data_IF_604577536181
#
_entry.id   IF_604577536181
#
_cell.length_a   1.000
_cell.length_b   1.000
_cell.length_c   1.000
_cell.angle_alpha   90.00
_cell.angle_beta   90.00
_cell.angle_gamma   90.00
#
_symmetry.space_group_name_H-M   'P 1'
#
loop_
_entity.id
_entity.type
_entity.pdbx_description
1 polymer ?
#
# COMPACT_ATOMS: atom_id res chain seq x y z
N UNK A 1 -22.48 42.80 -17.08
CA UNK A 1 -22.64 41.65 -17.87
C UNK A 1 -21.69 40.77 -18.34
N UNK A 2 -21.32 39.63 -17.55
CA UNK A 2 -20.24 38.63 -18.31
C UNK A 2 -21.09 36.93 -18.69
N UNK A 3 -20.48 37.29 -20.01
CA UNK A 3 -20.97 36.48 -20.89
C UNK A 3 -20.30 34.75 -20.50
N UNK A 4 -21.27 33.97 -19.56
CA UNK A 4 -20.83 32.47 -19.55
C UNK A 4 -21.48 31.94 -21.14
N UNK A 5 -19.53 31.75 -21.52
CA UNK A 5 -19.34 30.63 -22.58
C UNK A 5 -19.74 29.46 -22.42
N UNK A 6 -21.41 29.54 -22.74
CA UNK A 6 -21.73 28.24 -22.59
C UNK A 6 -21.06 26.98 -23.87
N UNK A 7 -20.21 25.94 -23.11
CA UNK A 7 -19.71 25.02 -24.37
C UNK A 7 -20.87 24.25 -24.60
N UNK A 8 -20.75 23.93 -26.17
CA UNK A 8 -21.48 23.95 -26.95
C UNK A 8 -22.34 22.35 -26.30
N UNK A 9 -23.42 22.27 -26.04
CA UNK A 9 -23.73 20.64 -25.88
C UNK A 9 -22.86 19.54 -26.79
N UNK A 10 -22.64 19.68 -27.73
CA UNK A 10 -21.19 18.76 -28.24
C UNK A 10 -20.13 18.38 -27.60
N UNK A 11 -20.16 19.51 -26.92
CA UNK A 11 -18.45 19.28 -25.94
C UNK A 11 -18.87 18.44 -24.77
N UNK A 12 -19.53 18.39 -23.57
CA UNK A 12 -19.58 18.34 -23.10
C UNK A 12 -20.56 16.75 -23.08
N UNK A 13 -21.43 16.36 -23.68
CA UNK A 13 -21.42 14.89 -24.71
C UNK A 13 -20.51 14.14 -24.56
N UNK A 14 -19.33 15.19 -25.74
CA UNK A 14 -18.08 14.39 -25.79
C UNK A 14 -17.77 14.00 -24.76
N UNK A 15 -17.21 14.71 -23.50
CA UNK A 15 -16.62 14.66 -22.59
C UNK A 15 -16.83 13.94 -21.56
N UNK A 16 -18.67 13.86 -21.44
CA UNK A 16 -18.88 12.59 -21.40
C UNK A 16 -18.86 11.09 -21.58
N UNK A 17 -18.58 11.06 -22.89
CA UNK A 17 -18.54 9.83 -23.81
C UNK A 17 -17.21 9.38 -23.42
N UNK A 18 -16.07 10.64 -23.35
CA UNK A 18 -15.00 10.21 -22.83
C UNK A 18 -14.71 9.92 -21.67
N UNK A 19 -15.12 10.33 -20.58
CA UNK A 19 -15.22 9.63 -19.10
C UNK A 19 -15.67 7.96 -18.99
N UNK A 20 -16.62 8.03 -19.70
CA UNK A 20 -17.22 6.56 -19.79
C UNK A 20 -16.55 5.48 -20.49
N UNK A 21 -15.69 5.87 -21.86
CA UNK A 21 -14.60 5.38 -22.01
C UNK A 21 -13.40 4.89 -21.73
N UNK A 22 -12.69 5.94 -21.06
CA UNK A 22 -11.41 5.64 -19.95
C UNK A 22 -11.79 4.85 -18.86
N UNK A 23 -13.07 5.22 -18.46
CA UNK A 23 -13.51 3.95 -17.13
C UNK A 23 -13.61 2.57 -17.88
N UNK A 24 -13.93 2.29 -18.77
CA UNK A 24 -14.33 1.03 -19.64
C UNK A 24 -12.77 0.22 -19.92
N UNK A 25 -11.78 1.13 -20.30
CA UNK A 25 -10.76 1.04 -20.51
C UNK A 25 -9.94 0.34 -19.62
N UNK A 26 -10.22 1.34 -18.42
CA UNK A 26 -9.14 0.67 -17.13
C UNK A 26 -9.85 -0.39 -16.72
N UNK A 27 -11.30 -0.48 -16.73
CA UNK A 27 -11.91 -2.08 -16.27
C UNK A 27 -11.42 -3.35 -17.22
N UNK A 28 -11.37 -2.92 -18.19
CA UNK A 28 -10.74 -3.80 -19.48
C UNK A 28 -9.10 -4.22 -18.96
N UNK A 29 -8.21 -3.33 -18.79
CA UNK A 29 -7.21 -3.23 -18.55
C UNK A 29 -7.01 -4.27 -17.40
N UNK A 30 -7.69 -3.77 -16.14
CA UNK A 30 -7.37 -4.46 -14.95
C UNK A 30 -7.62 -5.76 -15.04
N UNK A 31 -9.24 -6.07 -15.72
CA UNK A 31 -9.60 -7.66 -16.08
C UNK A 31 -8.50 -8.69 -16.45
N UNK A 32 -7.87 -7.81 -17.57
CA UNK A 32 -6.80 -8.63 -18.45
C UNK A 32 -5.07 -8.68 -17.45
N UNK A 33 -5.04 -7.82 -17.02
CA UNK A 33 -3.88 -8.12 -15.71
C UNK A 33 -4.53 -9.27 -14.70
N UNK A 34 -5.55 -9.21 -13.98
CA UNK A 34 -6.14 -10.25 -13.32
C UNK A 34 -6.03 -11.35 -14.16
N UNK A 35 -6.56 -11.87 -15.13
CA UNK A 35 -6.54 -12.91 -16.00
C UNK A 35 -4.82 -13.44 -16.28
N UNK A 36 -3.99 -11.99 -16.65
CA UNK A 36 -2.60 -12.84 -16.94
C UNK A 36 -1.74 -13.17 -15.56
N UNK A 37 -2.28 -12.54 -14.36
CA UNK A 37 -1.67 -13.42 -12.83
C UNK A 37 -2.54 -14.46 -12.86
N UNK A 38 -3.49 -15.04 -13.03
CA UNK A 38 -4.35 -16.10 -12.80
C UNK A 38 -3.76 -17.12 -13.77
N UNK A 39 -3.05 -16.78 -14.94
CA UNK A 39 -2.43 -17.78 -16.03
C UNK A 39 -0.84 -18.26 -15.58
N UNK A 40 0.00 -17.21 -15.29
CA UNK A 40 1.16 -17.01 -14.31
C UNK A 40 1.15 -18.09 -12.90
N UNK A 41 0.17 -18.19 -12.69
CA UNK A 41 0.17 -19.05 -11.00
C UNK A 41 -0.01 -20.41 -11.43
N UNK A 42 -0.36 -20.93 -12.81
CA UNK A 42 -0.94 -22.32 -13.01
C UNK A 42 0.64 -23.21 -12.56
N UNK A 43 0.64 -24.04 -11.59
CA UNK A 43 1.55 -25.17 -11.56
C UNK A 43 1.94 -26.12 -12.46
N UNK A 44 3.39 -25.77 -12.60
CA UNK A 44 3.91 -26.74 -13.77
C UNK A 44 3.12 -28.43 -13.58
N UNK A 45 2.61 -28.55 -14.59
CA UNK A 45 2.02 -29.87 -15.01
C UNK A 45 3.18 -31.09 -14.30
N UNK A 46 2.73 -32.01 -13.11
CA UNK A 46 3.65 -33.14 -12.49
C UNK A 46 3.12 -33.92 -13.11
N UNK A 47 3.50 -34.79 -14.24
CA UNK A 47 2.85 -36.24 -14.65
C UNK A 47 3.05 -37.27 -14.13
N UNK A 48 2.17 -37.21 -13.01
CA UNK A 48 2.58 -39.16 -11.71
C UNK A 48 0.61 -39.23 -11.96
N UNK A 49 0.47 -40.52 -12.50
CA UNK A 49 -0.73 -40.77 -12.18
C UNK A 49 -1.42 -41.16 -11.03
N UNK A 50 -2.70 -40.23 -10.50
CA UNK A 50 -3.36 -40.21 -9.39
C UNK A 50 -4.34 -40.59 -9.99
N UNK A 51 -5.11 -41.61 -8.91
CA UNK A 51 -6.45 -41.83 -9.13
C UNK A 51 -7.30 -41.18 -9.15
N UNK A 52 -8.73 -41.51 -9.78
CA UNK A 52 -9.45 -40.64 -10.10
C UNK A 52 -10.38 -39.90 -8.59
N UNK A 53 -10.35 -41.09 -7.96
CA UNK A 53 -10.83 -41.23 -6.74
C UNK A 53 -10.12 -39.92 -5.08
N UNK A 54 -8.68 -39.94 -5.66
CA UNK A 54 -8.09 -38.98 -4.98
C UNK A 54 -8.15 -37.68 -5.04
N UNK A 55 -8.36 -37.45 -6.68
CA UNK A 55 -8.55 -36.34 -7.45
C UNK A 55 -10.10 -35.07 -7.60
N UNK A 56 -11.15 -36.03 -7.08
CA UNK A 56 -12.08 -35.24 -6.69
C UNK A 56 -11.77 -34.99 -5.15
N UNK A 57 -11.88 -35.87 -4.19
CA UNK A 57 -11.54 -35.59 -3.28
C UNK A 57 -10.51 -33.94 -2.51
N UNK A 58 -9.43 -34.45 -3.31
CA UNK A 58 -8.47 -33.23 -2.97
C UNK A 58 -8.74 -31.67 -3.84
N UNK A 59 -10.03 -31.71 -5.34
CA UNK A 59 -10.38 -30.76 -5.65
C UNK A 59 -11.31 -30.33 -4.64
N UNK A 60 -11.92 -30.56 -4.41
CA UNK A 60 -13.52 -30.40 -3.27
C UNK A 60 -12.81 -30.05 -1.95
N UNK A 61 -11.65 -30.52 -1.29
CA UNK A 61 -10.81 -29.86 -0.22
C UNK A 61 -10.46 -28.67 -0.38
N UNK A 62 -9.69 -28.48 -1.39
CA UNK A 62 -8.96 -27.26 -1.91
C UNK A 62 -9.86 -26.37 -2.25
N UNK A 63 -11.18 -26.41 -2.92
CA UNK A 63 -12.15 -25.98 -3.20
C UNK A 63 -12.96 -25.15 -1.67
N UNK A 64 -13.22 -26.16 -1.57
CA UNK A 64 -13.84 -25.84 0.07
C UNK A 64 -12.47 -25.12 1.50
N UNK A 65 -11.30 -24.90 1.27
CA UNK A 65 -10.65 -23.88 2.24
C UNK A 65 -10.75 -22.48 1.34
N UNK A 66 -10.64 -22.44 0.14
CA UNK A 66 -10.55 -21.48 -1.04
C UNK A 66 -12.26 -20.84 -0.82
N UNK A 67 -13.07 -20.78 -0.76
CA UNK A 67 -14.12 -20.58 -0.71
C UNK A 67 -14.09 -19.67 1.10
N UNK A 68 -14.05 -20.80 2.12
CA UNK A 68 -13.91 -20.60 2.96
C UNK A 68 -13.00 -19.16 3.88
N UNK A 69 -12.08 -19.53 3.21
CA UNK A 69 -11.14 -18.22 3.00
C UNK A 69 -11.73 -16.78 2.65
N UNK A 70 -12.13 -17.03 1.41
CA UNK A 70 -12.98 -15.94 0.54
C UNK A 70 -13.94 -15.34 1.24
N UNK A 71 -14.65 -15.98 1.84
CA UNK A 71 -15.45 -15.52 3.10
C UNK A 71 -15.33 -15.15 4.13
N UNK A 72 -14.36 -15.36 4.94
CA UNK A 72 -13.91 -14.79 6.14
C UNK A 72 -12.87 -13.62 5.88
N UNK A 73 -11.92 -13.17 4.56
CA UNK A 73 -11.35 -12.24 4.22
C UNK A 73 -12.46 -11.54 3.72
N UNK A 74 -13.40 -11.64 3.21
CA UNK A 74 -14.83 -10.99 2.32
C UNK A 74 -15.55 -10.28 3.77
N UNK A 75 -15.56 -10.95 5.09
CA UNK A 75 -16.29 -10.86 6.57
C UNK A 75 -15.73 -9.81 6.96
N UNK A 76 -14.34 -10.31 7.16
CA UNK A 76 -12.88 -9.45 7.60
C UNK A 76 -13.01 -8.00 7.16
N UNK A 77 -12.91 -7.79 5.80
CA UNK A 77 -13.16 -6.53 4.84
C UNK A 77 -13.88 -5.94 5.35
N UNK A 78 -15.25 -6.18 5.61
CA UNK A 78 -16.97 -6.06 5.80
C UNK A 78 -16.72 -5.42 7.37
N UNK A 79 -16.00 -6.13 8.13
CA UNK A 79 -16.32 -5.76 9.51
C UNK A 79 -14.77 -4.49 9.88
N UNK A 80 -13.66 -4.91 9.33
CA UNK A 80 -12.67 -3.67 9.70
C UNK A 80 -13.34 -2.54 8.50
N UNK A 81 -13.65 -2.54 7.65
CA UNK A 81 -14.49 -0.75 7.12
C UNK A 81 -15.54 -0.59 7.78
N UNK A 82 -16.16 -1.10 8.57
CA UNK A 82 -17.42 -0.42 9.57
C UNK A 82 -16.50 0.05 11.17
N UNK A 83 -15.48 -0.68 11.08
CA UNK A 83 -14.53 -0.59 12.26
C UNK A 83 -13.95 0.75 11.92
N UNK A 84 -13.66 1.10 11.12
CA UNK A 84 -12.57 2.17 10.54
C UNK A 84 -13.73 3.62 9.96
N UNK A 85 -15.01 3.21 9.54
CA UNK A 85 -16.12 4.14 9.68
C UNK A 85 -16.15 4.18 11.04
N UNK A 86 -16.18 4.24 12.17
CA UNK A 86 -16.82 4.08 13.20
C UNK A 86 -15.61 4.69 14.28
N UNK A 87 -14.38 4.12 13.81
CA UNK A 87 -13.32 4.34 14.13
C UNK A 87 -13.20 6.41 14.12
N UNK A 88 -13.50 6.45 12.65
CA UNK A 88 -13.08 7.51 11.73
C UNK A 88 -14.39 9.16 11.66
N UNK A 89 -15.23 8.60 12.91
CA UNK A 89 -16.89 9.12 12.74
C UNK A 89 -16.93 9.50 11.69
N UNK A 90 -16.91 9.14 10.22
CA UNK A 90 -17.30 9.36 9.27
C UNK A 90 -18.20 8.97 8.97
N UNK A 91 -19.71 9.65 8.98
CA UNK A 91 -20.91 9.42 9.12
C UNK A 91 -21.45 8.70 7.89
N UNK A 92 -21.91 7.63 7.70
CA UNK A 92 -22.32 7.06 6.50
C UNK A 92 -23.47 7.34 6.01
N UNK A 93 -24.32 8.33 6.94
CA UNK A 93 -25.70 8.30 6.71
C UNK A 93 -26.20 9.89 6.03
N UNK A 94 -24.92 10.66 6.57
CA UNK A 94 -24.84 12.66 6.46
C UNK A 94 -25.11 12.77 4.70
N UNK A 95 -25.46 11.92 3.93
CA UNK A 95 -26.12 12.15 2.68
C UNK A 95 -26.90 11.70 1.64
N UNK A 96 -27.65 10.74 2.91
CA UNK A 96 -28.99 10.16 2.27
C UNK A 96 -29.73 11.06 2.13
N UNK A 97 -30.45 11.45 0.64
CA UNK A 97 -31.17 12.36 0.18
C UNK A 97 -32.87 11.62 0.98
N UNK A 98 -32.83 12.13 1.93
CA UNK A 98 -34.72 11.64 2.13
C UNK A 98 -35.66 12.75 1.15
N UNK A 99 -36.24 11.54 0.30
CA UNK A 99 -37.36 13.12 -0.41
C UNK A 99 -37.74 13.53 0.13
N UNK A 100 -37.72 14.81 0.16
CA UNK A 100 -39.13 15.49 0.93
C UNK A 100 -40.59 15.72 0.10
N UNK A 101 -41.86 15.71 1.28
CA UNK A 101 -42.97 15.34 0.69
C UNK A 101 -43.35 16.32 -0.26
N UNK A 102 -43.54 16.13 -1.38
CA UNK A 102 -44.03 16.81 -3.09
C UNK A 102 -45.49 17.24 -2.78
N UNK A 103 -45.28 18.92 -3.12
CA UNK A 103 -46.48 19.52 -2.86
C UNK A 103 -46.66 20.37 -4.89
N UNK A 104 -47.91 20.64 -4.89
CA UNK A 104 -48.14 20.86 -6.03
C UNK A 104 -48.08 22.29 -6.36
N UNK A 105 -47.17 23.14 -7.20
CA UNK A 105 -47.40 24.40 -7.63
C UNK A 105 -47.64 24.99 -8.47
N UNK A 106 -48.53 26.04 -8.87
CA UNK A 106 -48.84 26.51 -10.20
C UNK A 106 -47.79 27.01 -11.09
N UNK A 107 -48.31 27.11 -12.50
CA UNK A 107 -47.37 27.66 -13.46
C UNK A 107 -46.81 28.87 -13.07
N UNK A 108 -47.36 29.92 -13.07
CA UNK A 108 -46.28 31.21 -12.41
C UNK A 108 -45.62 31.26 -11.05
N UNK A 109 -46.12 30.69 -10.43
CA UNK A 109 -45.07 30.22 -8.92
C UNK A 109 -44.40 29.35 -9.29
N UNK A 110 -43.97 28.40 -10.10
CA UNK A 110 -43.07 26.79 -10.50
C UNK A 110 -41.78 28.06 -11.43
N UNK A 111 -42.15 29.41 -11.62
CA UNK A 111 -40.61 29.91 -12.58
C UNK A 111 -39.70 30.66 -11.95
N UNK A 112 -40.46 31.80 -10.86
CA UNK A 112 -40.18 32.25 -9.73
C UNK A 112 -39.19 31.27 -8.55
N UNK A 113 -39.92 30.47 -8.30
CA UNK A 113 -39.11 29.09 -7.77
C UNK A 113 -38.38 28.59 -8.00
N UNK A 114 -38.38 27.91 -9.31
CA UNK A 114 -37.38 27.33 -10.35
C UNK A 114 -35.90 28.37 -10.07
N UNK A 115 -36.17 29.32 -10.27
CA UNK A 115 -34.79 30.76 -10.31
C UNK A 115 -34.25 30.94 -9.19
N UNK A 116 -34.96 31.08 -7.72
CA UNK A 116 -34.39 31.01 -6.57
C UNK A 116 -34.14 29.90 -5.99
N UNK A 117 -34.52 28.37 -6.45
CA UNK A 117 -34.36 26.98 -6.08
C UNK A 117 -32.79 26.98 -6.69
N UNK A 118 -32.77 27.06 -8.36
CA UNK A 118 -31.38 27.47 -9.03
C UNK A 118 -30.46 27.79 -8.18
N UNK A 119 -30.22 29.08 -7.66
CA UNK A 119 -29.76 29.75 -6.48
C UNK A 119 -28.99 29.12 -5.47
N UNK A 120 -30.29 29.04 -4.61
CA UNK A 120 -30.05 28.00 -3.61
C UNK A 120 -29.32 26.89 -3.74
N UNK A 121 -29.50 25.91 -4.83
CA UNK A 121 -29.02 24.96 -5.52
C UNK A 121 -27.67 25.11 -5.85
N UNK A 122 -27.89 25.81 -6.38
CA UNK A 122 -26.13 26.43 -7.02
C UNK A 122 -25.32 26.71 -5.63
N UNK A 123 -25.63 27.54 -4.75
CA UNK A 123 -24.56 27.67 -3.79
C UNK A 123 -25.13 26.28 -2.29
N UNK A 124 -25.94 25.66 -2.67
CA UNK A 124 -26.03 24.61 -1.63
C UNK A 124 -24.96 23.26 -2.60
N UNK A 125 -24.55 23.51 -3.68
CA UNK A 125 -23.56 22.70 -4.19
C UNK A 125 -22.78 22.76 -3.97
N UNK A 126 -22.06 24.11 -4.11
CA UNK A 126 -21.03 24.94 -3.71
C UNK A 126 -20.45 24.61 -2.51
N UNK A 127 -21.57 24.96 -1.40
CA UNK A 127 -21.65 24.81 0.00
C UNK A 127 -21.20 22.50 0.43
N UNK A 128 -22.22 21.76 -0.77
CA UNK A 128 -22.01 20.84 -0.68
C UNK A 128 -20.66 20.13 -0.75
N UNK A 129 -19.79 20.64 -1.71
CA UNK A 129 -18.56 20.74 -2.34
C UNK A 129 -17.76 21.18 -1.65
N UNK A 130 -17.72 21.95 -1.01
CA UNK A 130 -16.65 22.44 0.76
C UNK A 130 -16.95 21.01 1.16
N UNK A 131 -18.17 21.01 1.66
CA UNK A 131 -18.71 20.11 2.78
C UNK A 131 -18.29 18.65 1.93
N UNK A 132 -18.18 18.03 1.34
CA UNK A 132 -18.05 17.10 0.78
C UNK A 132 -16.24 16.65 0.71
N UNK A 133 -15.71 17.54 0.40
CA UNK A 133 -13.91 17.87 0.83
C UNK A 133 -13.89 17.47 2.26
N UNK A 134 -14.76 17.75 3.26
CA UNK A 134 -14.94 16.67 4.55
C UNK A 134 -13.46 17.23 5.05
N UNK A 135 -12.97 18.15 5.87
CA UNK A 135 -12.14 18.39 6.56
C UNK A 135 -12.36 17.26 7.75
N UNK A 136 -11.30 16.47 7.99
CA UNK A 136 -11.29 15.32 8.89
C UNK A 136 -10.99 16.28 10.43
N UNK A 137 -11.99 15.43 11.44
CA UNK A 137 -11.92 16.04 12.69
C UNK A 137 -10.09 15.67 13.01
N UNK A 138 -10.02 16.66 14.31
CA UNK A 138 -8.40 16.75 14.46
C UNK A 138 -7.75 15.30 14.64
N UNK A 139 -8.81 14.50 15.18
CA UNK A 139 -8.10 12.91 15.76
C UNK A 139 -8.23 12.92 14.65
N UNK A 140 -8.95 12.12 13.69
CA UNK A 140 -9.20 11.41 12.19
C UNK A 140 -7.94 11.69 11.49
N UNK A 141 -7.10 13.44 11.54
CA UNK A 141 -6.20 13.34 11.13
C UNK A 141 -4.80 13.01 11.56
N UNK A 142 -4.67 12.51 12.61
CA UNK A 142 -3.43 11.72 13.32
C UNK A 142 -3.57 10.56 12.84
N UNK A 143 -4.60 9.47 12.83
CA UNK A 143 -4.79 8.14 12.53
C UNK A 143 -4.97 7.88 11.18
N UNK A 144 -5.30 9.28 10.29
CA UNK A 144 -4.25 8.68 8.70
C UNK A 144 -2.75 9.36 8.57
N UNK A 145 -2.64 10.19 9.12
CA UNK A 145 -1.14 10.62 9.22
C UNK A 145 0.06 9.42 9.93
N UNK A 146 -0.60 8.82 11.04
CA UNK A 146 0.24 7.52 11.29
C UNK A 146 0.12 6.50 10.46
N UNK A 147 -0.94 6.21 9.73
CA UNK A 147 -1.05 4.99 8.91
C UNK A 147 0.45 5.06 7.81
N UNK A 148 0.19 5.54 7.06
CA UNK A 148 0.98 6.42 5.63
C UNK A 148 2.39 6.82 6.29
N UNK A 149 2.52 7.40 7.66
CA UNK A 149 3.74 7.62 7.62
C UNK A 149 4.18 6.03 8.10
N UNK A 150 3.53 5.55 8.82
CA UNK A 150 4.11 3.94 9.40
C UNK A 150 4.39 3.42 7.94
N UNK A 151 3.47 3.22 7.09
CA UNK A 151 3.63 2.33 5.64
C UNK A 151 4.83 2.80 4.97
N UNK A 152 4.99 4.24 4.93
CA UNK A 152 6.19 4.82 3.85
C UNK A 152 7.90 4.11 4.75
N UNK A 153 7.56 4.66 6.10
CA UNK A 153 9.08 4.78 7.04
C UNK A 153 9.47 3.04 6.90
N UNK A 154 8.46 2.35 7.35
CA UNK A 154 8.14 1.07 7.73
C UNK A 154 8.85 0.37 6.12
N UNK A 155 8.37 0.56 4.59
CA UNK A 155 9.19 0.21 3.85
C UNK A 155 10.23 0.08 3.43
N UNK A 156 10.61 1.96 3.81
CA UNK A 156 12.03 2.46 3.52
C UNK A 156 13.24 1.78 4.36
N UNK A 157 12.92 1.85 5.99
CA UNK A 157 13.59 2.38 6.97
C UNK A 157 13.86 0.93 7.49
N UNK A 158 12.73 0.41 7.23
CA UNK A 158 12.18 -0.80 8.21
C UNK A 158 12.94 -2.52 7.76
N UNK A 159 11.89 -2.89 6.49
CA UNK A 159 11.91 -3.61 5.21
C UNK A 159 13.45 -3.60 4.84
N UNK A 160 13.87 -2.26 4.02
CA UNK A 160 15.01 -2.78 3.10
C UNK A 160 16.36 -3.18 3.95
N UNK A 161 16.49 -2.47 5.30
CA UNK A 161 17.54 -2.69 5.76
C UNK A 161 17.45 -4.33 6.66
N UNK A 162 16.48 -5.16 6.57
CA UNK A 162 16.28 -6.06 6.90
C UNK A 162 16.41 -7.48 5.92
N UNK A 163 16.08 -7.07 5.20
CA UNK A 163 15.94 -8.07 3.84
C UNK A 163 17.44 -7.87 3.52
N UNK A 164 18.03 -6.65 3.37
CA UNK A 164 19.67 -6.90 3.23
C UNK A 164 20.31 -7.50 4.00
N UNK A 165 20.51 -7.22 5.00
CA UNK A 165 20.73 -8.27 6.51
C UNK A 165 20.63 -9.57 6.53
N UNK A 166 19.02 -9.79 6.04
CA UNK A 166 18.98 -11.19 6.00
C UNK A 166 19.56 -11.79 4.78
N UNK A 167 19.35 -11.51 3.72
CA UNK A 167 20.13 -12.11 2.43
C UNK A 167 21.86 -11.66 2.09
N UNK A 168 22.19 -10.95 3.32
CA UNK A 168 23.77 -11.06 3.20
C UNK A 168 24.44 -11.89 4.76
N UNK A 169 23.62 -12.70 5.47
CA UNK A 169 23.79 -13.04 6.85
C UNK A 169 25.22 -13.97 7.11
N UNK A 170 25.56 -14.54 5.63
CA UNK A 170 26.50 -15.05 5.81
C UNK A 170 27.77 -14.69 5.86
N UNK A 171 28.00 -12.93 4.96
CA UNK A 171 29.05 -12.56 5.17
C UNK A 171 29.41 -11.66 6.36
N UNK A 172 27.79 -11.07 6.94
CA UNK A 172 28.32 -10.25 8.38
C UNK A 172 28.26 -11.07 9.16
N UNK A 173 28.96 -10.09 9.88
CA UNK A 173 29.44 -10.61 11.68
C UNK A 173 28.62 -10.41 12.57
N UNK A 174 27.44 -9.99 12.26
CA UNK A 174 26.08 -9.77 12.90
C UNK A 174 24.87 -10.08 13.15
N UNK A 175 24.35 -10.69 13.47
CA UNK A 175 22.93 -11.16 13.48
C UNK A 175 21.64 -10.32 13.26
N UNK A 176 20.74 -11.21 12.67
CA UNK A 176 19.83 -10.27 12.51
C UNK A 176 18.73 -9.63 13.26
N UNK A 177 19.24 -10.32 14.87
CA UNK A 177 18.56 -9.75 16.01
C UNK A 177 19.10 -8.59 16.65
N UNK A 178 20.45 -8.34 16.22
CA UNK A 178 21.22 -7.16 16.69
C UNK A 178 20.89 -6.15 15.51
N UNK A 179 20.54 -6.27 14.80
CA UNK A 179 20.15 -5.17 14.00
C UNK A 179 18.60 -4.42 14.06
N UNK A 180 17.84 -5.64 14.05
CA UNK A 180 16.60 -5.18 14.25
C UNK A 180 15.94 -4.70 15.44
N UNK A 181 16.17 -4.21 16.55
CA UNK A 181 15.74 -3.40 17.47
C UNK A 181 15.83 -1.63 17.30
N UNK A 182 17.54 -1.79 16.71
CA UNK A 182 17.92 -0.57 16.14
C UNK A 182 17.17 0.50 15.61
N UNK A 183 16.91 -0.96 14.27
CA UNK A 183 16.27 0.16 12.95
C UNK A 183 14.63 0.16 13.35
N UNK A 184 14.14 -0.73 13.49
CA UNK A 184 12.73 -0.82 14.31
C UNK A 184 12.63 0.67 15.16
N UNK A 185 13.14 1.14 15.95
CA UNK A 185 12.87 1.96 17.16
C UNK A 185 13.14 3.02 16.65
N UNK A 186 14.42 3.65 15.16
CA UNK A 186 14.55 4.64 14.79
C UNK A 186 13.46 4.92 13.47
N UNK A 187 13.00 3.68 13.34
CA UNK A 187 11.26 3.94 12.12
C UNK A 187 10.49 4.27 13.26
N UNK A 188 10.20 4.16 14.24
CA UNK A 188 9.12 4.39 15.03
C UNK A 188 8.63 6.00 15.43
N UNK A 189 10.36 6.04 15.47
CA UNK A 189 10.99 7.56 16.16
C UNK A 189 10.55 8.45 14.59
N UNK A 190 10.77 7.99 13.57
CA UNK A 190 10.88 8.70 12.37
C UNK A 190 9.19 9.03 11.91
N UNK A 191 8.39 7.74 12.12
CA UNK A 191 6.96 7.71 11.93
C UNK A 191 6.42 8.81 12.78
N UNK A 192 6.85 8.77 13.95
CA UNK A 192 6.31 9.76 14.89
C UNK A 192 6.24 11.13 14.49
N UNK A 193 7.68 11.47 14.36
CA UNK A 193 8.06 12.68 13.53
C UNK A 193 7.09 13.22 12.51
N UNK A 194 7.56 12.22 11.40
CA UNK A 194 6.20 12.12 10.49
C UNK A 194 4.83 12.67 10.35
N UNK A 195 4.58 11.73 11.43
CA UNK A 195 2.88 11.79 11.32
C UNK A 195 2.92 12.73 12.09
N UNK A 196 3.46 13.80 13.38
CA UNK A 196 3.20 15.12 13.75
C UNK A 196 3.17 16.04 12.24
N UNK A 197 4.51 16.07 12.35
CA UNK A 197 4.66 17.15 10.53
C UNK A 197 3.28 17.60 10.21
N UNK A 198 2.82 16.06 9.35
CA UNK A 198 2.02 15.95 8.65
C UNK A 198 0.55 16.57 9.06
N UNK A 199 0.35 16.22 10.43
CA UNK A 199 -1.11 16.14 11.31
C UNK A 199 -1.06 17.81 11.56
N UNK A 200 0.09 18.63 11.70
CA UNK A 200 -0.15 20.01 11.32
C UNK A 200 -0.44 20.55 10.32
N UNK A 201 -0.32 20.21 9.23
CA UNK A 201 -1.06 20.58 8.14
C UNK A 201 -2.30 20.74 7.90
N UNK A 202 -2.99 21.58 7.24
CA UNK A 202 -4.62 21.57 7.32
C UNK A 202 -4.78 21.82 6.00
N UNK A 203 -6.36 21.40 5.77
CA UNK A 203 -7.26 21.52 4.70
C UNK A 203 -6.63 20.96 3.60
N UNK A 204 -6.56 21.10 2.12
CA UNK A 204 -6.18 20.47 1.36
C UNK A 204 -4.39 19.75 0.73
N UNK A 205 -3.86 21.22 1.68
CA UNK A 205 -2.48 20.59 2.05
C UNK A 205 -2.47 19.74 2.49
N UNK A 206 -2.90 18.81 3.56
CA UNK A 206 -2.83 17.58 4.39
C UNK A 206 -2.84 16.59 2.65
N UNK A 207 -4.18 16.36 2.26
CA UNK A 207 -4.30 15.75 1.16
C UNK A 207 -3.57 15.52 0.13
N UNK A 208 -2.97 16.61 -0.41
CA UNK A 208 -2.01 16.36 -1.05
C UNK A 208 -0.54 16.04 -0.36
N UNK A 209 -0.20 16.34 0.69
CA UNK A 209 0.95 16.03 1.28
C UNK A 209 0.91 14.79 1.90
N UNK A 210 -0.19 14.16 2.60
CA UNK A 210 -0.56 12.46 2.68
C UNK A 210 -0.65 11.59 1.38
N UNK A 211 -1.45 12.21 0.30
CA UNK A 211 -0.76 11.40 -0.85
C UNK A 211 0.24 11.52 -1.74
N UNK A 212 1.33 12.42 -1.46
CA UNK A 212 2.99 12.46 -1.75
C UNK A 212 3.82 11.32 -1.14
N UNK A 213 3.27 11.58 0.28
CA UNK A 213 4.01 10.57 1.15
C UNK A 213 3.64 9.23 1.13
N UNK A 214 2.69 8.80 0.32
CA UNK A 214 1.89 7.78 0.01
C UNK A 214 2.87 7.28 -1.25
N UNK A 215 2.59 7.79 -1.92
CA UNK A 215 3.33 7.98 -3.32
C UNK A 215 4.90 7.50 -3.18
N UNK A 216 5.44 8.09 -2.55
CA UNK A 216 6.91 7.32 -2.13
C UNK A 216 6.84 6.30 -1.60
N UNK A 217 6.43 6.03 -0.11
CA UNK A 217 6.22 4.47 0.02
C UNK A 217 6.00 3.58 -1.30
N UNK A 218 4.49 3.63 -1.70
CA UNK A 218 4.28 2.76 -2.91
C UNK A 218 5.58 2.66 -4.12
N UNK A 219 6.08 3.81 -4.19
CA UNK A 219 7.38 3.91 -5.54
C UNK A 219 8.49 3.14 -4.82
N UNK A 220 8.97 3.36 -3.77
CA UNK A 220 9.52 2.72 -2.89
C UNK A 220 9.52 1.00 -2.69
N UNK A 221 8.54 0.82 -2.94
CA UNK A 221 7.93 -0.65 -2.76
C UNK A 221 7.72 -1.21 -4.20
N UNK A 222 7.47 -0.71 -5.32
CA UNK A 222 7.66 -1.25 -6.27
C UNK A 222 8.91 -0.91 -6.97
N UNK A 223 9.85 -0.24 -6.56
CA UNK A 223 11.28 -0.27 -6.32
C UNK A 223 12.21 -1.35 -6.05
N UNK A 224 11.66 -1.93 -4.54
CA UNK A 224 12.58 -2.84 -4.16
C UNK A 224 11.71 -4.80 -4.95
N UNK A 225 10.71 -4.62 -4.80
CA UNK A 225 9.90 -5.38 -5.73
C UNK A 225 10.41 -6.38 -7.00
N UNK A 226 10.43 -5.08 -8.43
CA UNK A 226 10.46 -5.41 -9.07
C UNK A 226 11.49 -4.66 -10.17
N UNK A 227 12.23 -3.12 -9.76
CA UNK A 227 12.66 -2.35 -10.44
C UNK A 227 14.12 -2.85 -10.11
N UNK A 228 14.68 -3.24 -9.01
CA UNK A 228 15.58 -3.69 -8.27
C UNK A 228 16.38 -4.80 -8.98
N UNK A 229 15.75 -5.21 -10.55
CA UNK A 229 16.42 -6.74 -11.07
C UNK A 229 17.68 -6.75 -11.28
N UNK A 230 18.50 -7.32 -11.36
CA UNK A 230 19.68 -7.20 -11.82
C UNK A 230 20.69 -6.21 -11.52
N UNK A 231 20.42 -5.48 -10.31
CA UNK A 231 21.34 -4.71 -9.39
C UNK A 231 22.39 -5.54 -8.95
N UNK A 232 23.92 -5.26 -8.66
CA UNK A 232 24.87 -6.06 -8.11
C UNK A 232 24.42 -6.01 -6.97
N UNK A 233 24.77 -7.50 -6.25
CA UNK A 233 24.95 -7.73 -5.00
C UNK A 233 25.76 -6.64 -4.35
N UNK A 234 25.58 -6.06 -2.80
CA UNK A 234 26.70 -5.64 -2.16
C UNK A 234 27.83 -6.05 -1.59
N UNK A 235 28.61 -6.44 -2.38
CA UNK A 235 29.37 -7.80 -2.26
C UNK A 235 31.10 -7.19 -1.53
N UNK A 236 31.01 -5.54 -2.13
CA UNK A 236 32.13 -4.56 -1.95
C UNK A 236 32.86 -4.54 -3.43
N UNK A 237 32.91 -5.21 -4.46
CA UNK A 237 33.19 -4.98 -6.23
C UNK A 237 32.48 -3.71 -6.39
N UNK A 238 33.37 -2.86 -6.91
CA UNK A 238 33.18 -1.92 -7.70
C UNK A 238 32.02 -1.82 -8.64
N UNK A 239 31.41 -0.83 -8.65
CA UNK A 239 29.63 -0.90 -9.15
C UNK A 239 29.90 0.04 -10.42
N UNK A 240 30.13 -0.42 -11.46
CA UNK A 240 30.13 0.56 -12.72
C UNK A 240 28.72 1.14 -13.46
N UNK A 241 28.28 2.15 -12.60
CA UNK A 241 26.87 2.54 -12.84
C UNK A 241 26.20 2.85 -14.31
N UNK A 242 27.59 2.83 -15.02
CA UNK A 242 26.83 3.53 -16.33
C UNK A 242 26.36 2.62 -17.19
N UNK A 243 26.53 1.58 -17.28
CA UNK A 243 25.85 -0.13 -17.52
C UNK A 243 23.81 0.16 -17.29
N UNK A 244 23.28 0.69 -15.75
CA UNK A 244 22.48 1.07 -14.91
C UNK A 244 21.72 1.97 -15.28
N UNK A 245 22.64 3.06 -16.33
CA UNK A 245 21.62 4.04 -16.55
C UNK A 245 20.67 4.21 -17.11
N UNK A 246 19.73 3.57 -18.26
CA UNK A 246 18.95 2.70 -18.64
C UNK A 246 17.68 2.55 -17.63
N UNK A 247 18.27 1.81 -16.59
CA UNK A 247 17.64 1.42 -15.98
C UNK A 247 17.34 2.44 -14.84
N UNK A 248 18.45 3.60 -14.30
CA UNK A 248 17.79 4.62 -13.36
C UNK A 248 17.07 5.76 -13.99
N UNK A 249 16.76 5.59 -15.71
CA UNK A 249 16.06 6.39 -16.11
C UNK A 249 14.69 5.82 -16.03
N UNK A 250 14.41 4.78 -16.52
CA UNK A 250 13.34 4.38 -16.29
C UNK A 250 12.38 3.93 -15.37
N UNK A 251 13.26 3.89 -13.97
CA UNK A 251 12.69 4.13 -12.81
C UNK A 251 12.17 5.23 -12.23
N UNK A 252 13.18 5.90 -12.71
CA UNK A 252 12.74 7.66 -12.65
C UNK A 252 11.51 8.00 -13.41
N UNK A 253 11.22 7.57 -13.94
CA UNK A 253 9.83 7.61 -15.09
C UNK A 253 8.65 7.13 -14.16
N UNK A 254 9.09 5.96 -13.88
CA UNK A 254 7.94 5.21 -12.98
C UNK A 254 7.51 5.86 -11.70
N UNK A 255 8.76 6.24 -11.38
CA UNK A 255 8.41 7.21 -9.68
C UNK A 255 7.78 8.40 -10.24
N UNK A 256 8.05 9.45 -11.03
CA UNK A 256 7.58 10.52 -11.60
C UNK A 256 5.87 9.86 -12.08
N UNK A 257 5.73 8.87 -12.58
CA UNK A 257 4.17 8.57 -12.83
C UNK A 257 3.54 8.12 -11.64
N UNK A 258 4.03 7.54 -10.63
CA UNK A 258 3.52 7.47 -9.43
C UNK A 258 2.59 8.52 -8.84
N UNK A 259 3.96 9.26 -8.62
CA UNK A 259 4.14 10.76 -7.98
C UNK A 259 2.79 11.48 -8.32
N UNK A 260 2.94 11.26 -9.83
CA UNK A 260 1.77 12.48 -10.70
C UNK A 260 0.33 11.96 -10.47
N UNK A 261 0.58 10.74 -10.63
CA UNK A 261 -0.95 10.17 -10.29
C UNK A 261 -1.65 9.92 -9.28
N UNK A 262 -1.17 9.89 -8.06
CA UNK A 262 -1.48 10.58 -6.75
C UNK A 262 -1.32 11.76 -6.50
N UNK A 263 -0.93 12.72 -6.97
CA UNK A 263 -0.94 14.20 -6.93
C UNK A 263 -2.25 15.02 -7.54
N UNK A 264 -2.51 14.19 -8.83
CA UNK A 264 -3.89 14.58 -9.64
C UNK A 264 -5.10 13.81 -8.76
N UNK A 265 -4.85 12.71 -8.78
CA UNK A 265 -6.43 11.94 -8.14
C UNK A 265 -6.70 12.58 -6.52
N UNK A 266 -5.38 13.22 -6.24
CA UNK A 266 -5.48 14.16 -4.74
C UNK A 266 -6.29 15.53 -4.70
N UNK A 267 -6.35 15.56 -6.20
CA UNK A 267 -6.86 17.50 -6.39
C UNK A 267 -8.22 16.66 -6.88
N UNK A 268 -8.72 15.75 -7.68
CA UNK A 268 -9.91 15.11 -8.00
C UNK A 268 -10.65 14.78 -7.07
N UNK A 269 -10.41 13.75 -6.52
CA UNK A 269 -11.34 12.90 -5.60
C UNK A 269 -11.16 12.94 -4.07
N UNK A 270 -10.66 13.89 -2.93
CA UNK A 270 -9.94 14.08 -1.84
C UNK A 270 -10.89 13.17 -0.82
N UNK A 271 -11.74 12.10 -1.06
CA UNK A 271 -13.10 11.51 -0.10
C UNK A 271 -12.61 10.12 -0.32
N UNK A 272 -12.80 9.66 -1.68
CA UNK A 272 -12.39 8.44 -2.01
C UNK A 272 -10.98 7.89 -1.96
N UNK A 273 -9.81 8.86 -2.50
CA UNK A 273 -8.70 8.68 -2.29
C UNK A 273 -8.59 8.51 -0.87
N UNK A 274 -8.67 9.00 0.08
CA UNK A 274 -8.51 8.74 1.37
C UNK A 274 -8.79 7.11 1.82
N UNK A 275 -9.77 6.58 1.65
CA UNK A 275 -10.34 5.40 1.87
C UNK A 275 -9.56 4.36 1.09
N UNK A 276 -8.91 4.70 -0.07
CA UNK A 276 -8.02 3.51 -0.72
C UNK A 276 -6.83 3.80 -0.14
N UNK A 277 -6.02 5.27 -0.12
CA UNK A 277 -4.75 5.21 0.59
C UNK A 277 -4.92 4.47 1.92
N UNK A 278 -5.87 4.37 2.79
CA UNK A 278 -5.58 3.65 4.07
C UNK A 278 -5.58 2.30 3.86
N UNK A 279 -6.12 1.42 2.51
CA UNK A 279 -6.44 0.22 2.47
C UNK A 279 -5.29 -0.19 1.82
N UNK A 280 -4.33 0.66 0.70
CA UNK A 280 -4.00 0.21 0.49
C UNK A 280 -2.33 0.07 1.32
N UNK A 281 -2.16 1.29 1.82
CA UNK A 281 -1.59 1.17 3.14
C UNK A 281 -1.90 0.28 3.86
N UNK A 282 -2.53 -0.55 4.34
CA UNK A 282 -3.05 -1.56 5.30
C UNK A 282 -2.36 -2.77 4.82
N UNK A 283 -3.20 -2.57 3.74
CA UNK A 283 -2.56 -4.43 2.70
C UNK A 283 -0.94 -4.46 2.79
N UNK A 284 -0.68 -3.54 2.36
CA UNK A 284 1.37 -3.41 2.00
C UNK A 284 1.95 -3.55 3.17
N UNK A 285 2.00 -2.57 4.32
CA UNK A 285 1.92 -3.54 5.83
C UNK A 285 2.30 -4.66 5.97
N UNK A 286 0.60 -5.13 5.80
CA UNK A 286 0.68 -6.65 6.27
C UNK A 286 1.32 -7.20 5.28
N UNK A 287 1.47 -7.44 3.69
CA UNK A 287 1.94 -8.26 3.35
C UNK A 287 3.80 -8.26 3.29
N UNK A 288 4.71 -7.20 3.38
CA UNK A 288 5.85 -6.57 3.81
C UNK A 288 5.71 -7.51 5.66
N UNK A 289 5.03 -6.87 6.42
CA UNK A 289 5.87 -8.03 7.82
C UNK A 289 5.77 -9.31 7.54
N UNK A 290 4.29 -9.92 6.71
CA UNK A 290 4.59 -11.41 6.61
C UNK A 290 5.73 -11.58 5.91
N UNK A 291 6.60 -10.80 4.88
CA UNK A 291 7.72 -11.33 3.91
C UNK A 291 9.09 -10.99 4.82
N UNK A 292 8.92 -9.90 5.91
CA UNK A 292 10.14 -9.40 7.15
C UNK A 292 9.83 -10.73 7.83
N UNK A 293 8.79 -11.00 8.43
CA UNK A 293 8.87 -11.90 9.27
C UNK A 293 9.12 -13.65 9.15
N UNK A 294 8.96 -14.04 7.90
CA UNK A 294 9.51 -15.02 7.07
C UNK A 294 11.39 -14.95 6.71
N UNK A 295 12.07 -14.00 6.54
CA UNK A 295 13.14 -14.11 6.74
C UNK A 295 14.01 -14.26 8.02
N UNK A 296 13.27 -14.45 9.09
CA UNK A 296 14.20 -14.74 10.37
C UNK A 296 14.89 -16.02 10.23
N UNK A 297 13.99 -16.99 10.04
CA UNK A 297 14.39 -18.53 9.85
C UNK A 297 15.22 -18.70 8.93
N UNK A 298 15.44 -18.75 7.99
CA UNK A 298 16.49 -18.85 6.86
C UNK A 298 18.02 -17.81 7.58
N UNK A 299 17.87 -16.62 7.45
CA UNK A 299 18.84 -15.98 7.99
C UNK A 299 19.09 -16.21 9.22
N UNK A 300 18.69 -16.81 10.07
CA UNK A 300 19.15 -17.38 11.56
C UNK A 300 20.03 -18.42 11.25
N UNK A 301 19.21 -19.65 10.50
CA UNK A 301 20.14 -20.85 10.45
C UNK A 301 21.91 -20.86 9.34
N UNK A 302 21.33 -19.47 8.22
CA UNK A 302 22.57 -19.23 7.64
C UNK A 302 23.23 -18.35 8.59
N UNK A 303 23.54 -17.53 9.56
CA UNK A 303 24.16 -17.32 10.62
C UNK A 303 24.90 -18.14 11.28
N UNK A 304 24.28 -19.26 11.52
CA UNK A 304 24.66 -20.04 12.39
C UNK A 304 25.76 -20.92 11.79
N UNK A 305 25.48 -21.35 10.42
CA UNK A 305 26.22 -22.31 10.01
C UNK A 305 27.93 -21.47 9.14
N UNK A 306 27.59 -20.30 8.76
CA UNK A 306 28.33 -19.65 8.82
C UNK A 306 29.96 -18.91 9.67
N UNK A 307 28.88 -19.17 11.12
CA UNK A 307 29.68 -18.74 12.39
C UNK A 307 29.87 -19.59 13.52
N UNK A 308 30.41 -21.00 12.95
CA UNK A 308 30.67 -22.39 13.64
C UNK A 308 31.29 -22.12 14.69
N UNK A 309 31.96 -21.17 14.91
CA UNK A 309 33.10 -20.46 15.88
C UNK A 309 32.59 -20.03 16.88
N UNK A 310 31.25 -19.68 16.75
CA UNK A 310 30.49 -19.26 18.54
C UNK A 310 29.82 -20.32 18.99
N UNK A 311 29.92 -21.80 18.51
CA UNK A 311 29.82 -22.88 19.53
C UNK A 311 30.73 -23.04 20.16
N UNK A 312 30.37 -22.17 21.32
CA UNK A 312 31.57 -21.96 22.43
C UNK A 312 32.83 -23.14 22.68
N UNK A 313 34.06 -23.14 21.71
CA UNK A 313 34.96 -23.92 22.07
C UNK A 313 35.27 -24.05 23.46
N UNK A 314 34.45 -24.88 24.05
CA UNK A 314 34.84 -25.20 25.57
C UNK A 314 36.07 -25.77 25.36
N UNK A 315 37.56 -25.26 25.71
CA UNK A 315 38.67 -25.29 25.90
C UNK A 315 38.88 -25.66 27.49
N UNK A 316 38.78 -27.11 27.72
CA UNK A 316 39.02 -27.01 29.03
C UNK A 316 40.21 -27.04 29.36
N UNK A 317 40.71 -26.63 30.63
CA UNK A 317 41.73 -26.32 30.80
C UNK A 317 42.68 -27.30 31.65
N UNK A 318 41.86 -28.09 31.64
CA UNK A 318 42.26 -29.46 32.35
C UNK A 318 43.72 -30.28 31.72
N UNK A 319 44.46 -30.16 32.01
CA UNK A 319 45.89 -30.99 31.31
C UNK A 319 46.42 -29.97 30.78
N UNK A 320 46.44 -28.73 30.35
CA UNK A 320 47.47 -27.65 30.10
C UNK A 320 48.91 -27.71 30.80
N UNK A 321 48.86 -28.47 31.95
CA UNK A 321 50.37 -28.63 31.97
C UNK A 321 50.71 -30.17 32.48
N UNK A 322 50.16 -30.80 32.02
CA UNK A 322 50.15 -32.13 32.03
C UNK A 322 51.41 -32.17 30.80
N UNK A 323 52.68 -32.46 31.10
CA UNK A 323 53.63 -33.44 30.08
C UNK A 323 53.48 -34.70 30.32
N UNK A 324 53.34 -35.43 28.63
CA UNK A 324 53.46 -36.73 28.56
C UNK A 324 54.75 -37.51 29.58
N UNK A 325 54.15 -38.52 29.63
CA UNK A 325 55.26 -39.38 30.51
C UNK A 325 56.59 -40.48 29.93
N UNK A 326 55.77 -40.07 28.41
CA UNK A 326 56.25 -40.64 27.15
C UNK A 326 57.42 -39.38 26.47
N UNK A 327 58.89 -39.39 27.26
CA UNK A 327 60.18 -38.63 27.15
C UNK A 327 59.90 -37.26 25.69
N UNK A 328 59.97 -36.16 26.50
CA UNK A 328 60.66 -34.92 24.84
C UNK A 328 61.52 -35.97 24.06
#
# INVERSE_FOLDING_TARGET
>A
MRKKVALPAKAASRIATYKTRVFFVHAALYVVALTLIWWALLPATAQAYVDPSVMTYTIQALAAVVVALSAVLGVAFRRSRKALFRLLKIDENANKIVEGTVHKVDAKGAEAANAQMKEILAAEAIRLKERKEGTLKPKGRIGVAFLISFFTVFTILVVAPLELVANSARDLSFNLNDVAGPVILAGLVITLILTAALSLLRKRVFNVAVAFVEAIGVASYVQAVFLNGGMPLADGHEVIWSNFTSQMIVSGIIWLAIIAAAVVFSLLKARQLRTGLLVTAAALIIVQAVGVASLWGPAIAASMDAHVEHQQVIATREGLYNVSSKKN
#
